data_IF_002021285008
#
_entry.id   IF_002021285008
#
_cell.length_a   1.000
_cell.length_b   1.000
_cell.length_c   1.000
_cell.angle_alpha   90.00
_cell.angle_beta   90.00
_cell.angle_gamma   90.00
#
_symmetry.space_group_name_H-M   'P 1'
#
loop_
_entity.id
_entity.type
_entity.pdbx_description
1 polymer ?
#
# COMPACT_ATOMS: atom_id res chain seq x y z
N UNK A 1 -40.86 39.49 12.34
CA UNK A 1 -40.34 41.01 11.52
C UNK A 1 -40.14 40.41 10.81
N UNK A 2 -40.55 40.49 9.48
CA UNK A 2 -40.26 41.57 8.32
C UNK A 2 -38.98 41.11 7.34
N UNK A 3 -38.92 40.30 6.64
CA UNK A 3 -38.89 40.95 4.93
C UNK A 3 -37.17 41.03 4.74
N UNK A 4 -36.76 40.70 3.79
CA UNK A 4 -36.91 41.03 2.03
C UNK A 4 -36.39 40.38 1.00
N UNK A 5 -36.60 40.24 -0.08
CA UNK A 5 -36.57 39.55 -1.77
C UNK A 5 -35.33 40.20 -2.11
N UNK A 6 -34.70 39.96 -2.91
CA UNK A 6 -34.22 39.54 -4.13
C UNK A 6 -32.91 39.66 -4.85
N UNK A 7 -32.92 38.60 -6.10
CA UNK A 7 -32.53 38.57 -6.79
C UNK A 7 -32.33 39.88 -8.17
N UNK A 8 -31.11 39.90 -8.86
CA UNK A 8 -30.72 40.10 -10.27
C UNK A 8 -29.74 40.00 -10.75
N UNK A 9 -28.46 39.14 -11.65
CA UNK A 9 -28.45 39.07 -13.05
C UNK A 9 -28.42 40.56 -13.65
N UNK A 10 -27.61 40.57 -14.68
CA UNK A 10 -26.76 41.06 -15.83
C UNK A 10 -25.90 41.67 -15.95
N UNK A 11 -24.68 40.80 -16.87
CA UNK A 11 -24.02 41.13 -18.60
C UNK A 11 -22.82 42.35 -18.21
N UNK A 12 -22.02 42.45 -19.45
CA UNK A 12 -21.95 41.96 -20.53
C UNK A 12 -20.51 42.51 -20.85
N UNK A 13 -19.96 41.53 -21.81
CA UNK A 13 -19.74 41.62 -23.13
C UNK A 13 -19.19 42.47 -23.82
N UNK A 14 -17.68 42.63 -24.64
CA UNK A 14 -17.28 43.27 -25.90
C UNK A 14 -15.83 43.40 -26.08
N UNK A 15 -14.88 43.08 -26.59
CA UNK A 15 -15.05 42.66 -28.15
C UNK A 15 -13.40 43.13 -28.67
N UNK A 16 -13.61 42.14 -29.35
CA UNK A 16 -11.89 41.62 -30.51
C UNK A 16 -11.53 42.67 -31.05
N UNK A 17 -10.00 42.52 -31.47
CA UNK A 17 -9.09 43.20 -32.90
C UNK A 17 -7.48 43.16 -32.93
N UNK A 18 -7.11 42.18 -33.99
CA UNK A 18 -5.85 42.77 -34.91
C UNK A 18 -5.09 41.80 -34.70
N UNK A 19 -4.67 41.32 -35.67
CA UNK A 19 -3.58 40.90 -36.67
C UNK A 19 -3.49 41.23 -38.07
N UNK A 20 -2.70 41.13 -38.77
CA UNK A 20 -1.30 40.60 -38.60
C UNK A 20 -0.52 41.97 -39.42
N UNK A 21 0.66 42.22 -39.23
CA UNK A 21 1.87 43.22 -40.51
C UNK A 21 2.87 42.49 -41.06
N UNK A 22 3.00 41.93 -42.09
CA UNK A 22 3.77 41.14 -42.86
C UNK A 22 4.67 42.71 -43.48
N UNK A 23 6.01 42.24 -44.07
CA UNK A 23 6.32 43.49 -44.75
C UNK A 23 7.60 43.47 -45.19
N UNK A 24 7.95 41.75 -46.62
CA UNK A 24 9.15 42.60 -47.98
C UNK A 24 10.32 43.00 -47.70
N UNK A 25 10.83 42.38 -47.92
CA UNK A 25 12.49 42.05 -48.74
C UNK A 25 12.62 43.08 -49.18
N UNK A 26 14.23 43.83 -49.90
CA UNK A 26 14.95 43.04 -50.91
C UNK A 26 16.53 42.34 -50.97
N UNK A 27 16.37 41.81 -51.94
CA UNK A 27 17.93 41.04 -52.86
C UNK A 27 18.83 41.69 -52.57
N UNK A 28 19.87 41.31 -53.33
CA UNK A 28 20.35 39.82 -53.94
C UNK A 28 21.86 40.32 -53.97
N UNK A 29 22.84 39.02 -53.98
CA UNK A 29 24.03 38.49 -55.13
C UNK A 29 24.58 37.00 -54.76
N UNK A 30 24.64 36.37 -56.06
CA UNK A 30 24.67 34.86 -55.85
C UNK A 30 26.39 34.55 -55.70
N UNK A 31 26.77 33.82 -54.80
CA UNK A 31 27.99 33.41 -54.50
C UNK A 31 28.38 32.22 -54.30
N UNK A 32 28.91 31.85 -55.53
CA UNK A 32 29.40 30.04 -56.11
C UNK A 32 29.60 29.43 -54.62
N UNK A 33 29.07 28.17 -55.43
CA UNK A 33 29.89 26.82 -54.41
C UNK A 33 31.07 26.84 -53.93
N UNK A 34 31.36 26.25 -52.74
CA UNK A 34 32.60 25.55 -52.80
C UNK A 34 32.00 24.27 -51.82
N UNK A 35 32.35 23.18 -52.04
CA UNK A 35 32.51 22.01 -51.45
C UNK A 35 32.92 21.44 -50.04
N UNK A 36 31.79 21.35 -49.00
CA UNK A 36 32.67 21.24 -47.45
C UNK A 36 32.34 19.77 -47.73
N UNK A 37 33.24 18.94 -47.00
CA UNK A 37 33.35 18.06 -46.49
C UNK A 37 32.55 16.76 -45.92
N UNK A 38 32.18 15.75 -46.56
CA UNK A 38 31.45 15.00 -45.65
C UNK A 38 31.37 14.67 -44.65
N UNK A 39 30.57 14.36 -43.91
CA UNK A 39 30.84 14.31 -42.60
C UNK A 39 30.56 12.61 -42.59
N UNK A 40 31.53 12.56 -41.54
CA UNK A 40 31.68 11.21 -40.85
C UNK A 40 30.74 10.31 -40.65
N UNK A 41 30.30 9.22 -40.39
CA UNK A 41 28.91 8.63 -40.04
C UNK A 41 28.89 8.56 -38.26
N UNK A 42 28.30 9.23 -38.03
CA UNK A 42 28.04 8.98 -36.42
C UNK A 42 28.05 7.67 -35.80
N UNK A 43 28.65 7.78 -34.46
CA UNK A 43 29.18 6.19 -34.07
C UNK A 43 28.09 5.31 -33.65
N UNK A 44 28.08 4.40 -33.45
CA UNK A 44 26.79 2.73 -33.66
C UNK A 44 26.80 3.25 -31.99
N UNK A 45 25.53 3.24 -32.19
CA UNK A 45 24.45 3.33 -30.76
C UNK A 45 24.99 1.89 -29.50
N UNK A 46 25.28 2.10 -28.75
CA UNK A 46 25.24 1.27 -27.74
C UNK A 46 24.37 0.61 -27.85
N UNK A 47 23.87 -0.67 -27.83
CA UNK A 47 22.68 -2.00 -27.96
C UNK A 47 22.10 -1.76 -26.56
N UNK A 48 21.18 -1.49 -27.07
CA UNK A 48 20.03 -1.25 -25.54
C UNK A 48 20.11 -2.43 -24.68
N UNK A 49 21.18 -2.36 -24.19
CA UNK A 49 20.81 -3.87 -22.86
C UNK A 49 19.28 -3.56 -22.56
N UNK A 50 18.55 -4.39 -22.58
CA UNK A 50 17.05 -4.89 -22.49
C UNK A 50 16.74 -4.41 -21.03
N UNK A 51 16.16 -3.44 -20.62
CA UNK A 51 16.49 -3.00 -19.09
C UNK A 51 14.74 -4.31 -18.67
N UNK A 52 15.45 -5.30 -18.24
CA UNK A 52 14.32 -5.91 -17.72
C UNK A 52 13.71 -5.25 -16.64
N UNK A 53 12.41 -4.96 -17.21
CA UNK A 53 11.06 -4.19 -16.43
C UNK A 53 11.49 -4.81 -15.12
N UNK A 54 11.28 -3.53 -14.25
CA UNK A 54 11.90 -3.68 -12.52
C UNK A 54 10.61 -4.46 -12.17
N UNK A 55 11.32 -5.53 -11.62
CA UNK A 55 9.99 -6.83 -11.01
C UNK A 55 9.45 -5.65 -10.06
N UNK A 56 8.27 -6.13 -10.09
CA UNK A 56 6.60 -5.34 -9.69
C UNK A 56 6.92 -5.44 -8.15
N UNK A 57 7.69 -6.64 -7.50
CA UNK A 57 7.79 -7.31 -6.23
C UNK A 57 8.79 -6.34 -5.48
N UNK A 58 8.24 -5.67 -4.29
CA UNK A 58 9.48 -5.04 -3.18
C UNK A 58 10.15 -5.88 -3.02
N UNK A 59 9.93 -7.27 -2.24
CA UNK A 59 10.62 -8.01 -1.80
C UNK A 59 9.85 -9.63 -2.02
N UNK A 60 11.02 -10.50 -1.96
CA UNK A 60 10.06 -12.10 -1.68
C UNK A 60 10.29 -12.72 -0.41
N UNK A 61 11.54 -12.58 0.54
CA UNK A 61 11.81 -12.99 1.71
C UNK A 61 11.77 -11.72 2.62
N UNK A 62 11.48 -11.73 4.05
CA UNK A 62 11.73 -10.58 4.72
C UNK A 62 13.64 -10.63 4.54
N UNK A 63 14.39 -11.29 4.00
CA UNK A 63 15.82 -10.71 4.02
C UNK A 63 15.78 -9.59 3.03
N UNK A 64 14.93 -9.30 1.93
CA UNK A 64 15.03 -8.44 1.08
C UNK A 64 14.15 -6.81 1.22
N UNK A 65 14.29 -7.14 2.85
CA UNK A 65 13.63 -5.78 3.24
C UNK A 65 14.27 -5.67 5.28
N UNK A 66 14.89 -3.95 4.71
CA UNK A 66 15.83 -3.29 5.06
C UNK A 66 15.36 -2.24 6.12
N UNK A 67 15.44 -2.12 7.12
CA UNK A 67 15.22 -0.51 7.43
C UNK A 67 16.14 0.81 6.82
N UNK A 68 15.24 1.71 6.64
CA UNK A 68 15.66 2.76 6.06
C UNK A 68 17.28 3.31 6.29
N UNK A 69 17.47 3.66 7.34
CA UNK A 69 18.95 3.95 7.98
C UNK A 69 18.86 3.17 9.14
N UNK A 70 20.68 2.66 8.97
CA UNK A 70 21.32 2.00 10.34
C UNK A 70 21.36 2.76 11.38
N UNK A 71 21.54 4.26 11.20
CA UNK A 71 21.67 4.65 12.41
C UNK A 71 20.03 5.05 13.30
N UNK A 72 19.16 5.23 12.59
CA UNK A 72 18.30 5.66 13.20
C UNK A 72 16.57 4.88 12.54
N UNK A 73 16.97 3.94 12.06
CA UNK A 73 15.51 3.12 11.51
C UNK A 73 14.68 3.52 11.82
N UNK A 74 13.71 4.35 10.83
CA UNK A 74 12.20 4.66 11.07
C UNK A 74 11.23 4.14 9.86
N UNK A 75 11.67 3.61 8.93
CA UNK A 75 10.81 2.83 7.58
C UNK A 75 11.74 1.47 7.66
N UNK A 76 10.53 0.48 6.97
CA UNK A 76 11.12 -0.53 6.09
C UNK A 76 11.69 -0.01 4.75
N UNK A 77 12.40 -1.07 3.88
CA UNK A 77 12.59 -0.55 2.28
C UNK A 77 12.72 -1.93 1.68
N UNK A 78 12.40 -1.75 0.29
CA UNK A 78 13.01 -2.78 -0.26
C UNK A 78 14.74 -2.46 -0.96
N UNK A 79 15.09 -1.27 -0.37
CA UNK A 79 16.60 -1.24 -0.77
C UNK A 79 17.59 -0.98 0.23
N UNK A 80 18.35 -2.01 -0.04
CA UNK A 80 19.52 -2.18 0.85
C UNK A 80 19.91 -0.75 1.63
N UNK A 81 20.27 -0.53 2.54
CA UNK A 81 21.16 0.93 3.20
C UNK A 81 22.41 0.47 2.74
N UNK A 82 23.03 1.89 2.79
CA UNK A 82 24.40 2.16 2.44
C UNK A 82 25.12 1.84 3.85
N UNK A 83 26.72 0.78 3.52
CA UNK A 83 27.14 0.62 4.87
C UNK A 83 27.45 2.03 5.24
N UNK A 84 26.91 2.22 6.63
CA UNK A 84 27.48 3.72 7.52
C UNK A 84 27.88 3.24 8.57
N UNK A 85 28.92 3.81 9.12
CA UNK A 85 29.15 3.70 10.50
C UNK A 85 28.61 4.74 11.28
N UNK A 86 27.99 3.94 12.07
CA UNK A 86 26.99 5.33 13.04
C UNK A 86 27.96 5.46 14.52
N UNK A 87 27.93 6.79 14.40
CA UNK A 87 28.88 7.18 16.09
C UNK A 87 27.77 6.68 16.78
N UNK A 88 26.59 6.68 17.10
CA UNK A 88 25.60 6.44 17.72
C UNK A 88 24.43 6.17 17.26
N UNK A 89 24.09 4.43 17.34
CA UNK A 89 22.73 3.62 17.03
C UNK A 89 21.70 3.66 17.51
N UNK A 90 20.26 3.99 17.02
CA UNK A 90 19.12 4.01 17.51
C UNK A 90 18.89 2.31 17.54
N UNK A 91 18.59 1.65 19.14
CA UNK A 91 18.02 0.12 18.60
C UNK A 91 16.86 0.39 17.59
N UNK A 92 16.35 -0.65 16.62
CA UNK A 92 14.95 -0.56 15.81
C UNK A 92 14.11 -0.86 16.36
N UNK A 93 12.94 0.08 15.86
CA UNK A 93 11.54 -0.21 16.89
C UNK A 93 10.89 -1.86 16.81
N UNK A 94 11.53 -2.78 16.14
CA UNK A 94 11.13 -3.63 15.63
C UNK A 94 11.97 -4.48 14.63
N UNK A 95 10.86 -4.84 13.27
CA UNK A 95 11.75 -6.09 12.32
C UNK A 95 11.27 -5.73 11.01
N UNK A 96 11.89 -6.01 9.75
CA UNK A 96 10.96 -5.36 8.79
C UNK A 96 10.96 -6.99 7.95
N UNK A 97 9.62 -7.24 7.61
CA UNK A 97 9.15 -8.42 7.08
C UNK A 97 8.19 -8.11 5.41
N UNK A 98 8.59 -9.30 4.96
CA UNK A 98 8.05 -9.27 3.47
C UNK A 98 6.38 -9.65 3.66
N UNK A 99 5.43 -9.00 3.45
CA UNK A 99 3.99 -9.22 3.25
C UNK A 99 3.72 -9.02 2.20
N UNK A 100 2.86 -9.54 1.37
CA UNK A 100 2.40 -9.65 0.27
C UNK A 100 3.22 -8.54 -0.80
N UNK A 101 4.80 -9.08 -1.50
CA UNK A 101 5.41 -8.68 -1.88
C UNK A 101 6.13 -6.81 -1.49
N UNK A 102 5.88 -6.51 -0.23
CA UNK A 102 5.71 -4.96 0.22
C UNK A 102 6.80 -5.42 1.58
N UNK A 103 7.60 -4.89 1.67
CA UNK A 103 8.38 -4.62 2.94
C UNK A 103 7.42 -3.60 4.07
N UNK A 104 7.38 -4.50 5.40
CA UNK A 104 6.37 -3.87 6.27
C UNK A 104 7.72 -3.91 7.30
N UNK A 105 7.30 -2.60 8.20
CA UNK A 105 7.87 -2.91 9.28
C UNK A 105 6.70 -3.59 10.73
N UNK A 106 7.22 -4.32 11.22
CA UNK A 106 6.74 -4.74 12.46
C UNK A 106 6.90 -4.29 13.61
N UNK A 107 6.39 -3.73 14.08
CA UNK A 107 6.66 -2.94 15.22
C UNK A 107 6.56 -4.25 16.65
N UNK A 108 7.79 -3.85 17.24
CA UNK A 108 7.82 -4.11 18.69
C UNK A 108 6.17 -3.89 19.69
N UNK A 109 5.54 -4.78 19.79
CA UNK A 109 4.60 -4.73 20.69
C UNK A 109 4.37 -5.44 22.05
N UNK A 110 4.72 -5.12 23.03
CA UNK A 110 4.70 -5.91 24.21
C UNK A 110 3.50 -6.33 25.02
N UNK A 111 2.16 -5.35 24.45
CA UNK A 111 1.03 -5.60 25.22
C UNK A 111 0.22 -6.59 23.60
N UNK A 112 0.72 -6.48 22.72
CA UNK A 112 0.48 -7.53 21.48
C UNK A 112 0.03 -6.13 20.07
N UNK A 113 -0.59 -5.06 20.91
CA UNK A 113 -0.68 -3.90 20.37
C UNK A 113 -0.09 -2.02 20.34
N UNK A 114 0.14 -1.37 19.39
CA UNK A 114 -0.12 0.09 19.93
C UNK A 114 -0.95 0.89 19.81
N UNK A 115 -0.80 2.14 20.72
CA UNK A 115 -2.10 2.79 20.45
C UNK A 115 -1.18 4.22 20.25
N UNK A 116 -2.15 4.81 19.45
CA UNK A 116 -1.47 6.66 18.51
C UNK A 116 -1.97 7.23 20.12
N UNK A 117 -1.27 8.17 20.05
CA UNK A 117 -1.44 9.53 20.95
C UNK A 117 -2.44 10.27 20.45
N UNK A 118 -2.75 10.44 19.18
CA UNK A 118 -3.88 10.95 18.94
C UNK A 118 -5.28 10.35 18.94
N UNK A 119 -6.31 10.95 19.44
CA UNK A 119 -7.88 10.62 19.22
C UNK A 119 -8.23 9.97 17.61
N UNK A 120 -8.90 9.33 17.48
CA UNK A 120 -10.03 8.85 16.16
C UNK A 120 -11.26 8.59 16.60
N UNK A 121 -11.70 8.88 15.33
CA UNK A 121 -13.44 8.66 15.67
C UNK A 121 -13.83 7.54 15.19
N UNK A 122 -14.94 6.85 15.13
CA UNK A 122 -15.79 5.80 14.47
C UNK A 122 -16.67 6.40 13.75
N UNK A 123 -16.48 5.93 12.21
CA UNK A 123 -18.01 6.07 10.64
C UNK A 123 -16.80 7.58 10.28
N UNK A 124 -18.00 7.86 9.94
CA UNK A 124 -17.90 8.98 8.85
C UNK A 124 -17.74 10.59 9.14
N UNK A 125 -17.27 10.65 10.52
CA UNK A 125 -17.44 12.17 11.11
C UNK A 125 -16.26 12.45 11.38
N UNK A 126 -15.12 11.75 11.08
CA UNK A 126 -13.73 12.43 11.59
C UNK A 126 -12.65 11.80 10.71
N UNK A 127 -11.47 11.96 10.71
CA UNK A 127 -10.44 10.72 10.13
C UNK A 127 -10.61 9.50 10.94
N UNK A 128 -10.55 8.74 9.71
CA UNK A 128 -10.03 7.17 10.01
C UNK A 128 -8.98 7.04 10.52
N UNK A 129 -8.43 5.59 11.34
CA UNK A 129 -7.59 5.41 11.21
C UNK A 129 -6.75 4.99 10.03
N UNK A 130 -5.67 5.52 9.44
CA UNK A 130 -4.73 4.61 8.56
C UNK A 130 -3.51 4.09 8.88
N UNK A 131 -2.90 3.32 8.16
CA UNK A 131 -1.62 2.57 8.57
C UNK A 131 -0.72 2.82 7.14
N UNK A 132 0.76 3.18 7.67
CA UNK A 132 1.85 3.26 7.27
C UNK A 132 2.65 1.92 7.33
N UNK A 133 2.63 1.02 6.27
CA UNK A 133 3.31 0.08 6.11
C UNK A 133 4.62 0.04 6.58
N UNK A 134 5.56 0.50 6.04
CA UNK A 134 7.16 1.37 5.98
C UNK A 134 7.30 1.82 7.11
N UNK A 135 6.69 2.19 7.83
CA UNK A 135 6.82 2.61 9.15
C UNK A 135 6.10 1.89 10.67
N UNK A 136 5.57 1.15 10.30
CA UNK A 136 4.56 0.29 11.28
C UNK A 136 3.68 0.93 12.38
N UNK A 137 2.83 2.13 11.67
CA UNK A 137 2.13 2.72 12.61
C UNK A 137 0.81 3.52 12.24
N UNK A 138 0.02 3.64 13.30
CA UNK A 138 -1.84 3.38 12.94
C UNK A 138 -1.98 5.12 13.80
N UNK A 139 -2.36 5.76 12.93
CA UNK A 139 -2.88 6.97 13.06
C UNK A 139 -3.92 7.60 12.68
N UNK A 140 -5.05 8.87 12.54
CA UNK A 140 -5.75 9.23 12.83
C UNK A 140 -5.31 9.90 11.23
N UNK A 141 -6.02 9.47 10.48
CA UNK A 141 -6.29 10.35 8.88
C UNK A 141 -4.67 10.10 7.64
N UNK A 142 -4.68 8.84 8.29
CA UNK A 142 -2.76 7.93 7.38
C UNK A 142 -4.32 7.34 6.57
N UNK A 143 -2.61 6.72 5.51
CA UNK A 143 -3.29 5.79 4.37
C UNK A 143 -4.30 4.46 4.47
N UNK A 144 -5.11 4.29 3.74
CA UNK A 144 -5.96 3.46 4.20
C UNK A 144 -5.38 2.08 3.17
N UNK A 145 -4.34 1.76 3.54
CA UNK A 145 -3.67 0.12 2.83
C UNK A 145 -3.48 -0.94 3.87
N UNK A 146 -4.07 -1.55 4.14
CA UNK A 146 -3.82 -3.02 4.07
C UNK A 146 -4.46 -3.62 3.72
N UNK A 147 -4.04 -3.55 2.38
CA UNK A 147 -4.70 -4.83 1.39
C UNK A 147 -3.85 -6.03 1.47
N UNK A 148 -4.39 -7.00 2.35
CA UNK A 148 -3.52 -8.27 2.27
C UNK A 148 -4.35 -9.50 1.93
N UNK A 149 -4.19 -10.89 1.57
CA UNK A 149 -5.09 -11.75 1.63
C UNK A 149 -5.96 -12.06 3.70
N UNK A 150 -6.71 -12.77 3.78
CA UNK A 150 -7.33 -13.01 5.47
C UNK A 150 -6.23 -13.80 5.66
N UNK A 151 -5.47 -14.86 4.99
CA UNK A 151 -4.92 -15.56 5.49
C UNK A 151 -3.46 -15.09 5.72
N UNK A 152 -3.08 -14.14 4.80
CA UNK A 152 -1.35 -13.27 5.22
C UNK A 152 -1.45 -12.88 6.85
N UNK A 153 -0.07 -12.88 7.22
CA UNK A 153 0.57 -12.17 8.20
C UNK A 153 0.68 -10.80 7.86
N UNK A 154 -0.03 -10.08 8.71
CA UNK A 154 -0.11 -8.51 8.03
C UNK A 154 -0.79 -7.14 9.35
N UNK A 155 -0.29 -6.20 9.55
CA UNK A 155 -0.57 -5.52 10.46
C UNK A 155 -2.20 -5.10 10.51
N UNK A 156 -2.77 -4.61 11.33
CA UNK A 156 -4.42 -4.19 11.04
C UNK A 156 -4.31 -2.86 12.50
N UNK A 157 -4.87 -1.95 11.76
CA UNK A 157 -5.17 -0.57 11.73
C UNK A 157 -6.77 -0.43 11.85
N UNK A 158 -7.10 0.06 13.62
CA UNK A 158 -8.72 0.60 13.39
C UNK A 158 -8.67 1.06 15.11
N UNK A 159 -9.33 2.03 14.90
CA UNK A 159 -10.44 2.69 15.91
C UNK A 159 -11.13 1.83 17.19
N UNK A 160 -10.21 2.08 18.73
CA UNK A 160 -10.53 1.35 19.73
C UNK A 160 -10.98 2.20 20.73
N UNK A 161 -12.02 1.82 21.44
CA UNK A 161 -12.23 2.78 22.65
C UNK A 161 -13.34 3.23 22.53
N UNK A 162 -13.77 4.06 23.47
CA UNK A 162 -15.18 5.19 23.46
C UNK A 162 -14.01 6.37 23.42
N UNK A 163 -15.34 7.39 22.70
CA UNK A 163 -14.96 8.54 22.58
C UNK A 163 -15.49 9.69 24.26
N UNK A 164 -14.51 10.33 24.48
CA UNK A 164 -13.61 10.86 23.46
C UNK A 164 -11.83 10.34 23.78
N UNK A 165 -11.86 8.82 24.26
CA UNK A 165 -10.96 8.29 24.88
C UNK A 165 -10.15 7.01 23.25
N UNK A 166 -11.01 7.00 22.13
CA UNK A 166 -10.75 6.06 21.41
C UNK A 166 -9.50 6.45 20.99
N UNK A 167 -9.17 5.45 20.32
CA UNK A 167 -7.54 5.67 19.67
C UNK A 167 -6.98 4.54 18.16
N UNK A 168 -6.75 5.00 17.81
CA UNK A 168 -5.88 4.28 16.70
C UNK A 168 -5.13 2.69 17.14
N UNK A 169 -5.27 1.84 16.86
CA UNK A 169 -5.08 0.57 17.35
C UNK A 169 -4.40 -0.02 16.05
N UNK A 170 -2.81 -0.25 16.31
CA UNK A 170 -2.32 -0.88 15.43
C UNK A 170 -1.88 -2.44 16.34
N UNK A 171 -2.37 -3.51 15.57
CA UNK A 171 -2.46 -5.23 15.82
C UNK A 171 -1.05 -5.65 14.90
N UNK A 172 -0.63 -6.72 15.40
CA UNK A 172 0.00 -7.50 14.25
C UNK A 172 -0.75 -8.69 14.33
N UNK A 173 -1.62 -8.93 13.10
CA UNK A 173 -2.37 -10.13 12.98
C UNK A 173 -1.84 -11.54 12.14
N UNK A 174 -1.12 -12.63 12.78
CA UNK A 174 -0.93 -13.42 12.35
C UNK A 174 -1.94 -14.96 12.13
N UNK A 175 -1.90 -15.32 11.20
CA UNK A 175 -2.85 -16.46 10.18
C UNK A 175 -3.29 -17.51 11.48
N UNK A 176 -4.17 -17.83 11.68
CA UNK A 176 -4.96 -19.09 12.99
C UNK A 176 -3.91 -20.21 12.82
N UNK A 177 -2.74 -20.73 13.69
CA UNK A 177 -1.85 -22.08 13.14
C UNK A 177 -3.10 -23.07 13.61
N UNK A 178 -2.71 -24.02 12.37
CA UNK A 178 -3.11 -25.49 12.65
C UNK A 178 -2.21 -26.84 12.84
N UNK A 179 -3.06 -27.95 13.01
CA UNK A 179 -2.16 -28.87 12.56
C UNK A 179 -2.84 -29.84 11.43
N UNK A 180 -4.31 -29.79 11.57
CA UNK A 180 -4.93 -30.43 10.32
C UNK A 180 -5.90 -29.22 9.99
N UNK A 181 -6.53 -29.47 8.84
CA UNK A 181 -7.63 -28.76 8.32
C UNK A 181 -8.94 -28.76 9.49
N UNK A 182 -9.23 -29.85 10.36
CA UNK A 182 -9.72 -29.96 11.40
C UNK A 182 -9.83 -29.01 12.07
N UNK A 183 -8.99 -28.10 12.25
CA UNK A 183 -8.75 -26.99 13.64
C UNK A 183 -8.48 -25.48 12.30
N UNK A 184 -8.91 -25.09 11.14
CA UNK A 184 -9.12 -24.47 10.76
C UNK A 184 -11.01 -24.11 10.84
N UNK A 185 -11.49 -22.83 11.44
CA UNK A 185 -12.54 -22.57 11.66
C UNK A 185 -12.53 -21.11 12.27
N UNK A 186 -12.64 -20.36 10.96
CA UNK A 186 -12.92 -18.83 11.27
C UNK A 186 -13.88 -18.13 10.89
N UNK A 187 -14.09 -17.00 11.25
CA UNK A 187 -15.21 -15.77 10.92
C UNK A 187 -14.75 -15.60 9.56
N UNK A 188 -15.93 -15.51 8.34
CA UNK A 188 -15.40 -15.14 7.12
C UNK A 188 -15.83 -13.12 6.88
N UNK A 189 -16.91 -13.25 7.88
CA UNK A 189 -17.13 -11.56 7.55
C UNK A 189 -16.64 -10.75 8.30
N UNK A 190 -15.24 -10.93 8.70
CA UNK A 190 -14.58 -10.18 8.72
C UNK A 190 -13.44 -9.50 7.94
N UNK A 191 -12.51 -8.19 8.12
CA UNK A 191 -11.56 -7.96 7.23
C UNK A 191 -10.43 -8.88 7.74
N UNK A 192 -10.28 -9.84 8.54
CA UNK A 192 -9.35 -10.62 9.23
C UNK A 192 -9.88 -12.38 9.00
N UNK A 193 -9.56 -13.62 9.13
CA UNK A 193 -9.82 -14.65 9.69
C UNK A 193 -9.68 -14.44 11.07
N UNK A 194 -10.63 -14.71 12.03
CA UNK A 194 -10.75 -14.97 13.06
C UNK A 194 -11.04 -16.72 13.47
N UNK A 195 -10.28 -17.24 14.83
CA UNK A 195 -10.79 -18.22 14.83
C UNK A 195 -11.81 -18.49 15.87
N UNK A 196 -12.99 -19.10 15.07
CA UNK A 196 -13.95 -19.32 15.73
C UNK A 196 -13.95 -20.43 16.34
N UNK A 197 -14.93 -21.14 17.46
CA UNK A 197 -15.45 -22.42 18.18
C UNK A 197 -15.89 -23.07 16.96
N UNK A 198 -15.82 -24.38 16.49
CA UNK A 198 -16.21 -25.46 15.30
C UNK A 198 -18.07 -25.19 16.21
N UNK A 199 -18.43 -24.99 15.00
CA UNK A 199 -19.90 -25.07 15.59
C UNK A 199 -20.37 -26.64 15.83
N UNK A 200 -21.26 -26.48 16.76
CA UNK A 200 -21.61 -27.88 17.32
C UNK A 200 -22.02 -28.96 16.55
N UNK A 201 -22.90 -28.85 15.45
CA UNK A 201 -23.66 -28.93 14.40
C UNK A 201 -21.99 -30.19 13.58
N UNK A 202 -20.89 -29.39 13.89
CA UNK A 202 -19.42 -30.02 12.67
C UNK A 202 -19.09 -31.05 13.11
N UNK A 203 -19.61 -31.04 14.71
CA UNK A 203 -18.24 -31.97 15.75
C UNK A 203 -18.10 -33.32 15.05
N UNK A 204 -17.14 -33.54 14.57
CA UNK A 204 -17.20 -35.12 14.63
C UNK A 204 -17.00 -35.46 13.27
N UNK A 205 -17.38 -34.27 11.99
CA UNK A 205 -17.57 -34.70 11.05
C UNK A 205 -16.03 -34.31 10.25
N UNK A 206 -16.16 -34.71 8.81
CA UNK A 206 -15.24 -33.90 7.78
C UNK A 206 -15.66 -32.86 7.31
N UNK A 207 -15.16 -31.79 7.02
CA UNK A 207 -15.63 -30.50 6.47
C UNK A 207 -15.65 -30.91 5.07
N UNK A 208 -17.46 -30.56 4.53
CA UNK A 208 -17.94 -31.05 3.34
C UNK A 208 -18.39 -29.47 2.13
N UNK A 209 -17.55 -28.95 1.65
CA UNK A 209 -17.87 -28.33 1.16
C UNK A 209 -19.13 -27.41 0.35
N UNK A 210 -19.65 -28.88 -0.39
CA UNK A 210 -20.67 -28.64 -1.20
C UNK A 210 -22.08 -29.21 -0.41
N UNK A 211 -21.97 -29.32 1.02
CA UNK A 211 -23.41 -29.41 1.96
C UNK A 211 -23.22 -28.79 2.55
N UNK A 212 -21.94 -28.10 3.17
CA UNK A 212 -22.18 -27.06 4.42
C UNK A 212 -22.46 -25.54 3.87
N UNK A 213 -22.03 -25.06 2.65
CA UNK A 213 -22.16 -24.26 2.18
C UNK A 213 -21.30 -23.37 2.56
N UNK A 214 -20.07 -23.75 2.45
CA UNK A 214 -19.09 -23.18 3.50
C UNK A 214 -17.52 -23.35 2.48
N UNK A 215 -16.57 -22.21 2.01
CA UNK A 215 -15.34 -22.77 1.45
C UNK A 215 -14.59 -23.63 2.38
N UNK A 216 -13.87 -24.88 1.89
CA UNK A 216 -12.97 -25.53 2.81
C UNK A 216 -11.94 -24.95 3.14
N UNK A 217 -12.08 -24.55 4.66
CA UNK A 217 -10.20 -24.00 4.82
C UNK A 217 -9.45 -25.01 4.71
N UNK A 218 -8.00 -24.66 4.56
CA UNK A 218 -7.19 -25.57 4.46
C UNK A 218 -5.68 -25.42 5.76
N UNK A 219 -5.11 -26.48 5.83
CA UNK A 219 -3.99 -26.11 6.52
C UNK A 219 -2.66 -26.16 5.67
N UNK A 220 -2.32 -25.39 5.19
CA UNK A 220 -0.97 -25.35 4.80
C UNK A 220 0.12 -24.52 5.65
N UNK A 221 1.24 -25.22 5.11
CA UNK A 221 2.35 -24.48 6.14
C UNK A 221 2.60 -24.33 7.66
N UNK A 222 1.38 -24.77 8.82
CA UNK A 222 0.77 -25.21 9.55
C UNK A 222 -0.18 -23.91 9.67
N UNK A 223 -0.43 -23.41 8.78
CA UNK A 223 -1.39 -21.96 9.30
C UNK A 223 -2.55 -22.29 8.25
N UNK A 224 -4.00 -21.55 9.17
CA UNK A 224 -5.27 -22.16 8.37
C UNK A 224 -5.11 -20.78 7.24
N UNK A 225 -5.48 -21.56 5.80
CA UNK A 225 -5.59 -20.63 4.62
C UNK A 225 -7.23 -20.91 3.82
N UNK A 226 -7.90 -19.86 3.17
CA UNK A 226 -8.94 -20.15 2.17
C UNK A 226 -7.99 -21.33 1.44
N UNK A 227 -9.09 -22.27 0.80
CA UNK A 227 -8.54 -23.38 0.00
C UNK A 227 -8.69 -22.14 -1.22
N UNK A 228 -7.76 -22.32 -2.85
CA UNK A 228 -8.19 -21.95 -3.36
C UNK A 228 -9.67 -22.23 -4.15
N UNK A 229 -10.26 -21.48 -4.58
CA UNK A 229 -11.95 -21.42 -4.48
C UNK A 229 -11.69 -22.34 -5.97
N UNK A 230 -11.79 -23.51 -5.52
CA UNK A 230 -12.18 -25.09 -6.84
C UNK A 230 -12.72 -26.30 -6.61
N UNK A 231 -13.50 -26.33 -5.62
CA UNK A 231 -14.47 -27.44 -5.56
C UNK A 231 -16.14 -26.89 -6.19
N UNK A 232 -16.02 -27.23 -7.54
CA UNK A 232 -17.03 -27.13 -8.12
C UNK A 232 -17.96 -28.12 -7.65
N UNK A 233 -18.78 -27.63 -6.89
CA UNK A 233 -20.56 -28.24 -6.88
C UNK A 233 -21.07 -28.21 -8.14
#
# INVERSE_FOLDING_TARGET
MRATHQALVLATLALACGAPVERVEPQATPVVAQPAPEPAPPPAQPAETETAAPSSSACATDDDCHFDDPCVPQACTATAPPDLACAESRPPPGSCVCVAERCVMRRDMPEGYLLSEETCVHGFGGPPCGISLAEGTCTPGGEHRAHGAHDEARPVCGCHGAPPDARCRLEWHEPPTCETERDCWFDDDGPVLRPIRRPRRLRGHRFEPCVDGEVAPACVGGFCTRAPVAFGC
#
